data_IF_698164652998
#
_entry.id   IF_698164652998
#
_cell.length_a   1.000
_cell.length_b   1.000
_cell.length_c   1.000
_cell.angle_alpha   90.00
_cell.angle_beta   90.00
_cell.angle_gamma   90.00
#
_symmetry.space_group_name_H-M   'P 1'
#
loop_
_entity.id
_entity.type
_entity.pdbx_description
1 polymer ?
#
# COMPACT_ATOMS: atom_id res chain seq x y z
N UNK A 1 28.32 8.34 13.58
CA UNK A 1 27.65 6.82 13.67
C UNK A 1 26.12 7.23 14.10
N UNK A 2 25.31 7.13 12.97
CA UNK A 2 24.06 7.37 12.81
C UNK A 2 22.89 5.94 13.27
N UNK A 3 22.57 6.20 14.56
CA UNK A 3 21.83 5.24 14.95
C UNK A 3 20.41 4.59 14.19
N UNK A 4 20.46 3.65 13.30
CA UNK A 4 19.29 3.04 12.36
C UNK A 4 17.79 2.74 13.73
N UNK A 5 16.73 3.87 13.59
CA UNK A 5 15.87 3.64 14.97
C UNK A 5 14.92 2.54 14.17
N UNK A 6 15.29 0.90 14.10
CA UNK A 6 14.41 -0.05 13.76
C UNK A 6 13.81 0.10 15.00
N UNK A 7 12.79 0.65 15.01
CA UNK A 7 11.41 0.40 15.64
C UNK A 7 9.98 0.73 15.49
N UNK A 8 9.21 -0.15 15.03
CA UNK A 8 8.02 -0.40 14.53
C UNK A 8 8.02 -1.28 13.23
N UNK A 9 8.64 -2.23 13.27
CA UNK A 9 9.19 -3.11 12.13
C UNK A 9 8.27 -4.32 11.84
N UNK A 10 6.79 -4.41 11.30
CA UNK A 10 6.45 -5.71 11.18
C UNK A 10 4.71 -5.30 11.00
N UNK A 11 3.98 -4.67 10.87
CA UNK A 11 2.94 -4.35 10.88
C UNK A 11 2.40 -3.24 10.03
N UNK A 12 3.19 -2.30 9.11
CA UNK A 12 2.99 -1.31 7.99
C UNK A 12 3.03 -1.18 6.69
N UNK A 13 1.49 -1.53 6.07
CA UNK A 13 1.97 -0.96 4.66
C UNK A 13 2.38 -0.05 4.10
N UNK A 14 3.76 0.06 3.70
CA UNK A 14 4.40 0.90 2.66
C UNK A 14 3.58 0.88 1.33
N UNK A 15 3.31 2.56 0.83
CA UNK A 15 2.98 3.04 -0.15
C UNK A 15 3.88 4.04 -0.73
N UNK A 16 4.44 3.84 -2.14
CA UNK A 16 5.02 5.03 -2.55
C UNK A 16 4.48 5.17 -4.13
N UNK A 17 4.07 6.60 -4.76
CA UNK A 17 3.41 6.61 -5.79
C UNK A 17 4.78 7.45 -6.84
N UNK A 18 4.40 7.30 -8.06
CA UNK A 18 5.44 8.25 -9.15
C UNK A 18 4.21 8.31 -9.93
N UNK A 19 3.85 9.86 -10.70
CA UNK A 19 3.07 10.19 -11.92
C UNK A 19 4.10 10.00 -12.68
N UNK A 20 3.14 9.54 -13.69
CA UNK A 20 3.86 9.36 -15.77
C UNK A 20 2.95 9.51 -16.44
N UNK A 21 3.57 10.75 -17.27
CA UNK A 21 2.84 11.05 -18.54
C UNK A 21 1.78 9.86 -19.25
N UNK A 22 2.50 8.92 -19.27
CA UNK A 22 1.72 7.76 -20.23
C UNK A 22 0.64 7.21 -19.21
N UNK A 23 -0.58 6.93 -20.19
CA UNK A 23 -1.70 6.37 -19.43
C UNK A 23 -1.82 5.60 -18.78
N UNK A 24 -2.33 5.32 -17.59
CA UNK A 24 -2.09 3.76 -16.80
C UNK A 24 -1.96 3.42 -16.06
N UNK A 25 -1.80 2.98 -14.65
CA UNK A 25 -1.49 2.80 -13.30
C UNK A 25 -1.02 2.04 -13.27
N UNK A 26 0.58 1.25 -13.46
CA UNK A 26 0.80 0.30 -13.38
C UNK A 26 1.57 -0.19 -11.19
N UNK A 27 1.43 -1.43 -10.90
CA UNK A 27 1.32 -1.73 -9.14
C UNK A 27 2.36 -2.87 -9.15
N UNK A 28 3.37 -2.53 -8.42
CA UNK A 28 4.57 -3.29 -8.02
C UNK A 28 4.25 -3.76 -6.59
N UNK A 29 4.40 -4.97 -6.13
CA UNK A 29 4.08 -5.57 -4.69
C UNK A 29 5.16 -6.04 -4.37
N UNK A 30 5.85 -6.38 -3.01
CA UNK A 30 7.26 -6.85 -3.06
C UNK A 30 6.68 -8.19 -2.77
N UNK A 31 5.38 -8.27 -2.36
CA UNK A 31 5.27 -9.86 -1.77
C UNK A 31 3.69 -10.36 -2.32
N UNK A 32 3.74 -11.65 -2.24
CA UNK A 32 2.54 -12.51 -3.18
C UNK A 32 1.19 -11.94 -2.73
N UNK A 33 0.26 -11.04 -3.20
CA UNK A 33 -0.99 -10.79 -3.23
C UNK A 33 -1.61 -9.77 -4.42
N UNK A 34 -1.98 -10.94 -5.86
CA UNK A 34 -2.60 -10.33 -6.58
C UNK A 34 -4.11 -9.31 -6.52
N UNK A 35 -4.52 -10.00 -5.28
CA UNK A 35 -5.90 -9.24 -4.94
C UNK A 35 -5.36 -7.73 -4.16
N UNK A 36 -3.99 -7.80 -3.66
CA UNK A 36 -3.64 -6.00 -3.15
C UNK A 36 -3.42 -5.42 -4.78
N UNK A 37 -2.58 -6.39 -5.83
CA UNK A 37 -2.63 -5.68 -7.00
C UNK A 37 -3.25 -4.41 -7.67
N UNK A 38 -4.53 -5.64 -7.50
CA UNK A 38 -5.99 -5.18 -8.17
C UNK A 38 -6.92 -4.20 -7.40
N UNK A 39 -6.74 -3.95 -5.88
CA UNK A 39 -7.33 -2.83 -5.38
C UNK A 39 -6.66 -1.72 -5.20
N UNK A 40 -5.13 -1.37 -5.00
CA UNK A 40 -4.47 -0.98 -5.42
C UNK A 40 -4.59 0.17 -6.45
N UNK A 41 -4.59 -1.18 -7.82
CA UNK A 41 -4.54 -0.22 -8.81
C UNK A 41 -5.75 0.53 -8.93
N UNK A 42 -6.74 -0.20 -8.57
CA UNK A 42 -8.05 0.50 -8.92
C UNK A 42 -8.14 2.02 -7.64
N UNK A 43 -7.71 1.66 -6.54
CA UNK A 43 -7.66 3.05 -5.46
C UNK A 43 -6.71 4.07 -6.04
N UNK A 44 -5.63 4.36 -6.73
CA UNK A 44 -4.90 4.85 -7.51
C UNK A 44 -5.71 5.29 -8.52
N UNK A 45 -6.47 4.96 -9.51
CA UNK A 45 -7.15 4.95 -10.83
C UNK A 45 -8.45 6.28 -10.07
N UNK A 46 -8.83 5.48 -9.37
CA UNK A 46 -9.93 6.27 -8.52
C UNK A 46 -9.41 8.04 -7.99
N UNK A 47 -8.17 7.58 -7.14
CA UNK A 47 -7.26 8.75 -6.26
C UNK A 47 -7.28 9.78 -7.88
N UNK A 48 -6.44 9.84 -8.68
CA UNK A 48 -6.42 10.37 -9.77
C UNK A 48 -7.80 11.00 -10.66
N UNK A 49 -8.72 10.01 -10.42
CA UNK A 49 -9.73 10.66 -11.18
C UNK A 49 -10.39 11.35 -10.20
N UNK A 50 -10.86 11.10 -8.90
CA UNK A 50 -10.95 11.99 -8.23
C UNK A 50 -10.31 13.36 -8.23
N UNK A 51 -8.84 13.49 -8.48
CA UNK A 51 -8.22 14.72 -8.46
C UNK A 51 -8.08 15.60 -9.70
N UNK A 52 -9.40 14.99 -10.72
CA UNK A 52 -9.35 15.87 -11.76
C UNK A 52 -8.48 15.01 -13.10
N UNK A 53 -7.40 14.07 -12.47
CA UNK A 53 -5.90 13.85 -13.87
C UNK A 53 -6.29 12.31 -13.65
N UNK A 54 -7.27 11.64 -14.57
CA UNK A 54 -7.72 10.94 -14.62
C UNK A 54 -6.90 10.28 -16.48
N UNK A 55 -6.70 11.06 -16.81
CA UNK A 55 -5.42 11.25 -18.36
C UNK A 55 -3.93 10.86 -17.81
N UNK A 56 -3.96 11.16 -16.47
CA UNK A 56 -2.02 10.83 -16.11
C UNK A 56 -2.36 9.15 -15.60
N UNK A 57 -1.25 8.34 -15.63
CA UNK A 57 -0.82 7.09 -15.42
C UNK A 57 -0.04 7.66 -14.05
N UNK A 58 0.96 6.62 -13.90
CA UNK A 58 1.69 6.00 -12.72
C UNK A 58 2.28 4.87 -12.62
N UNK A 59 3.27 4.63 -11.18
CA UNK A 59 3.32 3.75 -10.56
C UNK A 59 3.39 3.54 -8.79
N UNK A 60 2.93 2.72 -8.48
CA UNK A 60 2.67 2.81 -7.12
C UNK A 60 3.84 1.28 -7.10
N UNK A 61 4.25 1.91 -5.97
CA UNK A 61 5.29 0.99 -5.80
C UNK A 61 4.76 0.27 -3.87
N UNK A 62 4.46 -0.82 -3.37
CA UNK A 62 3.53 -1.25 -2.49
C UNK A 62 4.56 -2.12 -1.61
N UNK A 63 4.61 -2.21 -0.24
CA UNK A 63 5.24 -3.27 0.29
C UNK A 63 4.64 -3.21 1.71
N UNK A 64 3.53 -4.90 1.53
CA UNK A 64 2.89 -5.19 2.47
C UNK A 64 3.89 -5.76 4.04
N UNK A 65 3.40 -6.01 5.10
CA UNK A 65 4.23 -6.84 5.83
C UNK A 65 4.29 -8.17 5.98
N UNK A 66 5.30 -8.41 5.46
CA UNK A 66 5.69 -9.85 5.45
C UNK A 66 4.48 -11.34 6.41
N UNK A 67 3.76 -11.91 6.47
CA UNK A 67 3.47 -12.65 7.29
C UNK A 67 4.91 -13.49 8.01
N UNK A 68 4.85 -13.28 9.65
CA UNK A 68 5.61 -14.61 10.21
C UNK A 68 5.67 -15.71 9.63
N UNK A 69 6.81 -16.13 9.08
CA UNK A 69 7.11 -17.39 8.82
C UNK A 69 6.63 -18.10 9.40
N UNK A 70 5.62 -19.38 8.77
CA UNK A 70 4.73 -20.16 9.35
C UNK A 70 5.60 -20.91 10.64
N UNK A 71 5.37 -20.96 11.41
CA UNK A 71 5.40 -21.99 12.86
C UNK A 71 4.31 -22.49 12.69
N UNK A 72 3.90 -23.73 12.13
CA UNK A 72 3.39 -24.77 11.59
C UNK A 72 1.82 -24.53 12.79
N UNK A 73 0.63 -25.20 12.37
CA UNK A 73 -0.33 -25.48 12.48
C UNK A 73 -1.25 -24.34 13.56
N UNK A 74 -2.30 -23.73 12.85
CA UNK A 74 -3.38 -23.59 13.09
C UNK A 74 -4.42 -22.57 11.98
N UNK A 75 -5.21 -22.81 11.56
CA UNK A 75 -6.24 -21.97 10.65
C UNK A 75 -6.89 -21.01 12.13
N UNK A 76 -5.78 -19.95 11.96
CA UNK A 76 -6.64 -18.54 13.16
C UNK A 76 -7.51 -18.14 12.23
N UNK A 77 -8.55 -18.16 12.93
CA UNK A 77 -9.68 -17.02 12.73
C UNK A 77 -9.23 -15.59 12.66
N UNK A 78 -8.23 -15.28 12.54
CA UNK A 78 -7.73 -13.84 12.73
C UNK A 78 -6.86 -13.69 11.24
N UNK A 79 -6.94 -14.08 10.54
CA UNK A 79 -6.46 -14.79 9.05
C UNK A 79 -7.54 -13.82 7.85
N UNK A 80 -9.17 -13.75 7.90
CA UNK A 80 -9.45 -12.95 7.07
C UNK A 80 -9.89 -11.58 7.66
N UNK A 81 -9.62 -11.11 9.35
CA UNK A 81 -9.79 -9.89 9.73
C UNK A 81 -8.20 -9.13 9.41
N UNK A 82 -7.12 -9.96 9.37
CA UNK A 82 -6.18 -9.34 8.90
C UNK A 82 -6.07 -8.86 7.39
N UNK A 83 -6.47 -9.95 6.42
CA UNK A 83 -6.53 -9.64 5.43
C UNK A 83 -7.07 -8.34 5.14
N UNK A 84 -8.26 -8.08 5.74
CA UNK A 84 -9.16 -7.18 5.56
C UNK A 84 -8.87 -5.71 6.11
N UNK A 85 -7.80 -5.75 7.77
CA UNK A 85 -7.29 -4.47 8.13
C UNK A 85 -6.00 -4.46 6.91
N UNK A 86 -5.36 -5.37 6.46
CA UNK A 86 -4.48 -4.79 5.10
C UNK A 86 -4.74 -4.23 4.03
N UNK A 87 -5.94 -4.93 3.71
CA UNK A 87 -6.60 -4.03 2.40
C UNK A 87 -7.14 -2.41 2.63
N UNK A 88 -7.51 -2.39 3.81
CA UNK A 88 -8.12 -1.12 4.38
C UNK A 88 -6.83 -0.20 4.06
N UNK A 89 -5.24 -0.77 5.33
CA UNK A 89 -3.98 -0.03 5.34
C UNK A 89 -3.68 0.17 3.88
N UNK A 90 -3.98 -0.52 2.67
CA UNK A 90 -3.18 -0.46 1.34
C UNK A 90 -4.05 0.39 0.66
N UNK A 91 -5.36 0.03 0.56
CA UNK A 91 -6.07 1.06 0.06
C UNK A 91 -5.94 3.12 0.08
N UNK A 92 -5.83 3.07 1.34
CA UNK A 92 -5.34 4.17 2.49
C UNK A 92 -3.88 4.89 2.40
N UNK A 93 -3.01 4.01 2.26
CA UNK A 93 -1.58 4.41 1.85
C UNK A 93 -1.25 4.77 0.09
N UNK A 94 -1.92 4.10 -0.24
CA UNK A 94 -2.47 4.29 -1.92
C UNK A 94 -2.92 5.86 -2.22
N UNK A 95 -4.13 5.82 -1.79
CA UNK A 95 -4.55 7.06 -1.94
C UNK A 95 -3.65 8.51 -1.19
N UNK A 96 -3.05 8.10 0.15
CA UNK A 96 -2.04 8.92 0.74
C UNK A 96 -1.47 9.71 -0.52
N UNK A 97 -0.70 8.52 -0.75
CA UNK A 97 1.13 8.46 -2.10
C UNK A 97 0.69 8.95 -3.17
N UNK A 98 -0.63 8.83 -3.61
CA UNK A 98 -1.14 9.84 -4.93
C UNK A 98 -1.45 10.67 -4.75
N UNK A 99 -2.74 11.75 -3.91
CA UNK A 99 -2.13 12.65 -3.37
C UNK A 99 -1.38 13.06 -3.18
N UNK A 100 -0.27 13.00 -2.30
CA UNK A 100 1.24 13.26 -1.78
C UNK A 100 1.90 13.86 -3.37
N UNK A 101 2.13 12.69 -4.05
CA UNK A 101 2.64 12.83 -5.21
C UNK A 101 2.19 13.75 -6.97
N UNK A 102 1.02 14.32 -6.53
CA UNK A 102 0.00 15.15 -7.06
C UNK A 102 0.25 16.57 -6.64
N UNK A 103 0.94 16.73 -5.44
CA UNK A 103 1.38 17.91 -4.39
C UNK A 103 2.80 18.04 -5.15
N UNK A 104 4.22 17.25 -5.07
CA UNK A 104 5.07 17.29 -5.43
C UNK A 104 5.77 16.90 -4.21
N UNK A 105 4.84 16.13 -3.05
CA UNK A 105 5.12 15.85 -1.59
C UNK A 105 6.04 14.49 -1.51
N UNK A 106 6.74 14.25 -0.64
CA UNK A 106 7.09 13.06 -0.38
C UNK A 106 6.38 12.21 -0.79
N UNK A 107 6.30 10.83 -1.47
CA UNK A 107 5.78 9.96 -1.93
C UNK A 107 5.96 8.69 -0.90
N UNK A 108 6.76 8.39 -0.04
CA UNK A 108 6.80 7.37 0.94
C UNK A 108 5.75 7.62 2.13
N UNK A 109 4.62 6.46 1.76
CA UNK A 109 3.70 6.80 2.47
C UNK A 109 3.78 5.44 3.08
N UNK A 110 3.40 5.43 4.61
CA UNK A 110 3.70 4.38 6.02
C UNK A 110 1.84 4.67 6.56
N UNK A 111 1.31 3.21 6.20
CA UNK A 111 0.15 3.08 7.38
C UNK A 111 0.17 1.66 8.00
N UNK A 112 0.16 2.13 9.11
CA UNK A 112 0.02 1.01 10.39
C UNK A 112 -1.81 0.31 9.85
N UNK A 113 -0.83 -1.60 9.74
CA UNK A 113 -2.55 -2.47 9.92
C UNK A 113 -2.70 -2.41 11.56
N UNK A 114 -3.82 -1.50 11.79
CA UNK A 114 -4.03 -1.91 13.22
C UNK A 114 -5.73 -2.84 12.69
N UNK A 115 -5.67 -3.83 13.51
CA UNK A 115 -6.58 -4.94 13.68
C UNK A 115 -7.55 -3.91 14.23
N UNK A 116 -9.02 -4.29 14.22
CA UNK A 116 -10.14 -3.66 14.63
C UNK A 116 -9.94 -4.91 15.93
N UNK A 117 -9.79 -3.77 17.35
CA UNK A 117 -10.23 -4.54 18.58
C UNK A 117 -11.72 -5.09 18.67
#
# INVERSE_FOLDING_TARGET
MTAHRRRGGGRAVHACFSVREAPGVSVTVAHDGTDLVVTARRTAQRALAEAGRSYLGGRVELRTPRPPAQVASRPSAFGPRRRRAVRRATDRAVALAVAAGLRGDPTDVRVPVRPPL
#
